data_IF_342907610911
#
_entry.id   IF_342907610911
#
_cell.length_a   1.000
_cell.length_b   1.000
_cell.length_c   1.000
_cell.angle_alpha   90.00
_cell.angle_beta   90.00
_cell.angle_gamma   90.00
#
_symmetry.space_group_name_H-M   'P 1'
#
loop_
_entity.id
_entity.type
_entity.pdbx_description
1 polymer ?
#
# COMPACT_ATOMS: atom_id res chain seq x y z
N UNK A 1 18.93 6.44 -15.23
CA UNK A 1 19.16 5.35 -13.78
C UNK A 1 17.51 5.42 -13.43
N UNK A 2 17.53 4.47 -13.03
CA UNK A 2 16.37 3.48 -12.65
C UNK A 2 15.28 4.33 -11.85
N UNK A 3 14.10 4.43 -11.91
CA UNK A 3 13.04 5.08 -10.75
C UNK A 3 12.14 3.72 -10.79
N UNK A 4 11.95 2.82 -10.04
CA UNK A 4 11.50 1.52 -9.57
C UNK A 4 10.55 2.81 -8.73
N UNK A 5 9.08 2.68 -9.16
CA UNK A 5 8.07 2.97 -8.03
C UNK A 5 7.38 2.03 -7.65
N UNK A 6 7.89 2.02 -6.43
CA UNK A 6 7.75 1.07 -4.84
C UNK A 6 5.64 1.30 -4.89
N UNK A 7 5.78 0.08 -5.30
CA UNK A 7 3.79 -0.16 -5.48
C UNK A 7 3.56 -0.42 -3.74
N UNK A 8 2.20 0.38 -3.43
CA UNK A 8 1.85 0.33 -2.00
C UNK A 8 1.17 -0.74 -2.42
N UNK A 9 0.92 -1.75 -1.20
CA UNK A 9 0.77 -3.13 -1.30
C UNK A 9 -0.72 -3.11 -0.15
N UNK A 10 -1.89 -3.30 -1.18
CA UNK A 10 -2.74 -4.38 -0.61
C UNK A 10 -3.98 -4.07 0.81
N UNK A 11 -4.27 -2.60 0.39
CA UNK A 11 -5.23 -2.36 2.03
C UNK A 11 -6.68 -2.46 1.95
N UNK A 12 -6.66 -3.77 3.15
CA UNK A 12 -7.53 -4.53 3.43
C UNK A 12 -7.24 -6.03 3.46
N UNK A 13 -6.63 -6.60 2.78
CA UNK A 13 -6.26 -8.42 3.10
C UNK A 13 -4.64 -8.23 2.66
N UNK A 14 -3.66 -7.44 3.11
CA UNK A 14 -2.26 -7.62 2.97
C UNK A 14 -1.99 -9.15 3.13
N UNK A 15 -2.24 -9.61 4.59
CA UNK A 15 -2.06 -11.26 5.03
C UNK A 15 -3.06 -11.90 4.85
N UNK A 16 -4.27 -11.64 3.61
CA UNK A 16 -4.68 -12.71 3.31
C UNK A 16 -4.93 -13.10 2.04
N UNK A 17 -3.93 -14.88 2.45
CA UNK A 17 -3.88 -15.67 1.39
C UNK A 17 -5.08 -15.46 -0.09
N UNK A 18 -4.47 -15.79 -1.41
CA UNK A 18 -6.01 -15.92 -2.01
C UNK A 18 -7.04 -16.53 -1.67
N UNK A 19 -6.59 -17.77 -1.16
CA UNK A 19 -7.49 -18.79 -1.03
C UNK A 19 -8.78 -18.23 -0.10
N UNK A 20 -8.51 -17.22 0.86
CA UNK A 20 -8.72 -16.87 1.82
C UNK A 20 -9.45 -15.65 1.90
N UNK A 21 -9.32 -14.57 0.99
CA UNK A 21 -9.75 -13.51 0.71
C UNK A 21 -11.17 -13.85 0.18
N UNK A 22 -11.85 -12.68 0.86
CA UNK A 22 -13.66 -12.51 0.26
C UNK A 22 -13.60 -12.52 -1.51
N UNK A 23 -14.57 -13.22 -1.79
CA UNK A 23 -15.52 -13.01 -3.47
C UNK A 23 -15.34 -12.05 -3.84
N UNK A 24 -15.32 -10.87 -3.14
CA UNK A 24 -15.25 -9.56 -4.01
C UNK A 24 -14.35 -9.02 -3.84
N UNK A 25 -13.01 -9.33 -3.02
CA UNK A 25 -12.00 -8.75 -2.92
C UNK A 25 -11.00 -9.82 -4.16
N UNK A 26 -11.43 -11.13 -4.50
CA UNK A 26 -10.75 -11.70 -5.59
C UNK A 26 -11.32 -11.35 -6.93
N UNK A 27 -12.51 -11.21 -6.75
CA UNK A 27 -13.16 -10.31 -8.27
C UNK A 27 -12.33 -8.86 -8.17
N UNK A 28 -12.32 -8.10 -7.46
CA UNK A 28 -11.31 -7.23 -7.68
C UNK A 28 -9.75 -7.04 -7.96
N UNK A 29 -9.44 -8.37 -7.33
CA UNK A 29 -7.72 -8.44 -7.32
C UNK A 29 -7.65 -8.90 -9.54
N UNK A 30 -8.70 -10.12 -9.12
CA UNK A 30 -8.53 -9.94 -10.85
C UNK A 30 -9.07 -9.55 -11.78
N UNK A 31 -9.84 -8.84 -11.82
CA UNK A 31 -9.82 -7.07 -12.04
C UNK A 31 -8.94 -6.17 -12.60
N UNK A 32 -7.93 -5.81 -11.05
CA UNK A 32 -7.02 -5.63 -11.61
C UNK A 32 -5.75 -6.23 -12.23
N UNK A 33 -5.52 -7.12 -12.80
CA UNK A 33 -4.94 -8.81 -13.17
C UNK A 33 -3.77 -9.16 -12.59
N UNK A 34 -4.89 -9.25 -10.96
CA UNK A 34 -3.65 -10.77 -10.25
C UNK A 34 -4.53 -11.58 -10.45
N UNK A 35 -3.51 -12.79 -10.28
CA UNK A 35 -3.82 -13.86 -10.02
C UNK A 35 -3.56 -14.77 -8.66
N UNK A 36 -3.95 -15.77 -8.25
CA UNK A 36 -3.42 -16.62 -7.04
C UNK A 36 -2.13 -16.56 -6.77
N UNK A 37 -1.15 -16.58 -7.95
CA UNK A 37 0.32 -16.58 -8.01
C UNK A 37 1.13 -15.54 -7.71
N UNK A 38 0.37 -14.21 -8.09
CA UNK A 38 0.95 -12.84 -8.07
C UNK A 38 0.63 -12.78 -6.76
N UNK A 39 -0.67 -12.84 -6.02
CA UNK A 39 -1.20 -12.48 -5.18
C UNK A 39 -0.57 -12.70 -3.43
N UNK A 40 -0.66 -14.17 -3.87
CA UNK A 40 0.34 -14.92 -2.74
C UNK A 40 1.77 -14.77 -2.81
N UNK A 41 2.61 -14.14 -4.10
CA UNK A 41 3.93 -14.31 -3.98
C UNK A 41 4.34 -12.73 -4.46
N UNK A 42 3.74 -12.13 -4.27
CA UNK A 42 4.02 -10.65 -4.33
C UNK A 42 3.99 -10.15 -5.76
N UNK A 43 3.60 -10.89 -6.69
CA UNK A 43 3.57 -10.30 -8.19
C UNK A 43 2.89 -9.11 -8.60
N UNK A 44 3.19 -8.37 -9.37
CA UNK A 44 2.23 -7.40 -9.91
C UNK A 44 1.34 -7.81 -10.90
N UNK A 45 0.15 -7.07 -11.00
CA UNK A 45 -0.42 -6.76 -11.81
C UNK A 45 -0.20 -6.16 -13.36
N UNK A 46 -0.70 -6.28 -14.47
CA UNK A 46 -0.48 -5.06 -15.20
C UNK A 46 -0.78 -3.57 -15.50
N UNK A 47 -1.91 -3.74 -14.62
CA UNK A 47 -2.80 -2.39 -14.15
C UNK A 47 -1.66 -1.70 -13.26
N UNK A 48 -0.78 -2.15 -12.48
CA UNK A 48 0.11 -1.29 -11.98
C UNK A 48 0.99 -0.19 -12.98
N UNK A 49 1.30 -0.41 -13.83
CA UNK A 49 2.08 0.42 -15.16
C UNK A 49 1.11 1.67 -15.36
N UNK A 50 0.08 1.59 -15.12
CA UNK A 50 -1.05 2.28 -15.38
C UNK A 50 -0.93 3.95 -14.10
N UNK A 51 -0.81 5.01 -14.65
CA UNK A 51 -1.69 6.01 -13.59
C UNK A 51 -3.03 5.68 -13.16
N UNK A 52 -3.72 6.39 -12.10
CA UNK A 52 -5.27 5.89 -11.66
C UNK A 52 -6.23 6.63 -12.59
N UNK A 53 -5.36 7.65 -12.91
CA UNK A 53 -6.36 7.85 -14.55
C UNK A 53 -6.25 7.59 -15.86
N UNK A 54 -5.09 6.48 -16.03
CA UNK A 54 -5.09 5.07 -16.90
C UNK A 54 -6.01 4.06 -16.88
N UNK A 55 -6.29 3.98 -15.50
CA UNK A 55 -7.11 3.07 -15.56
C UNK A 55 -8.45 2.83 -15.61
N UNK A 56 -9.16 1.90 -16.16
CA UNK A 56 -10.50 1.77 -16.90
C UNK A 56 -11.42 1.75 -15.67
N UNK A 57 -12.80 2.43 -15.89
CA UNK A 57 -13.33 2.64 -14.38
C UNK A 57 -13.81 1.13 -13.81
N UNK A 58 -13.47 -0.12 -14.33
CA UNK A 58 -13.59 -1.32 -13.83
C UNK A 58 -12.40 -1.61 -12.77
N UNK A 59 -11.55 -1.01 -13.19
CA UNK A 59 -9.77 -1.13 -12.24
C UNK A 59 -9.85 -0.59 -11.39
N UNK A 60 -10.46 0.82 -11.75
CA UNK A 60 -10.38 1.90 -10.69
C UNK A 60 -11.59 1.22 -9.09
N UNK A 61 -12.37 0.95 -9.79
CA UNK A 61 -13.53 0.51 -8.74
C UNK A 61 -13.33 -0.86 -8.40
N UNK A 62 -11.93 -1.61 -8.99
CA UNK A 62 -11.73 -2.62 -7.89
C UNK A 62 -10.11 -2.26 -7.31
N UNK A 63 -10.08 -1.29 -7.29
CA UNK A 63 -8.86 -0.68 -6.97
C UNK A 63 -9.48 0.14 -5.62
N UNK A 64 -10.35 0.85 -5.42
CA UNK A 64 -11.57 1.20 -4.46
C UNK A 64 -11.47 0.04 -3.55
N UNK A 65 -12.23 -1.37 -4.21
CA UNK A 65 -12.50 -2.39 -3.39
C UNK A 65 -11.76 -3.10 -2.60
N UNK A 66 -10.08 -3.10 -2.80
CA UNK A 66 -9.24 -3.46 -2.25
C UNK A 66 -8.49 -2.31 -1.38
N UNK A 67 -9.48 -1.24 -1.49
CA UNK A 67 -8.57 0.06 -0.21
C UNK A 67 -8.09 0.45 -1.10
N UNK A 68 -7.55 1.00 -1.96
CA UNK A 68 -6.57 2.24 -2.93
C UNK A 68 -7.82 3.19 -3.06
N UNK A 69 -6.69 4.28 -2.66
CA UNK A 69 -7.23 5.65 -3.55
C UNK A 69 -6.21 6.35 -4.69
N UNK A 70 -6.46 7.06 -5.35
CA UNK A 70 -5.57 7.67 -6.56
C UNK A 70 -4.01 7.94 -5.72
N UNK A 71 -4.27 8.16 -4.17
CA UNK A 71 -3.05 9.02 -3.93
C UNK A 71 -1.85 8.07 -3.44
N UNK A 72 -2.57 6.70 -2.80
CA UNK A 72 -2.07 5.75 -2.47
C UNK A 72 -1.41 4.75 -4.12
N UNK A 73 -2.51 4.81 -4.86
CA UNK A 73 -2.09 4.49 -6.04
C UNK A 73 -0.53 5.32 -6.78
N UNK A 74 -0.86 6.18 -6.66
CA UNK A 74 0.28 7.11 -7.61
C UNK A 74 1.55 7.52 -6.94
N UNK A 75 0.91 7.98 -6.03
CA UNK A 75 2.72 8.73 -5.35
C UNK A 75 2.55 8.09 -3.41
N UNK A 76 1.96 6.75 -3.24
CA UNK A 76 1.81 6.59 -1.79
C UNK A 76 1.98 7.64 -0.48
N UNK A 77 1.03 9.07 -0.78
CA UNK A 77 0.46 9.98 -0.32
C UNK A 77 1.45 10.74 -0.20
N UNK A 78 3.33 10.64 -1.05
CA UNK A 78 3.64 11.60 -1.03
C UNK A 78 3.45 12.86 -0.94
N UNK A 79 3.86 14.20 -0.83
CA UNK A 79 3.38 15.21 -0.93
C UNK A 79 2.18 15.74 -0.41
N UNK A 80 1.26 14.73 0.73
CA UNK A 80 0.11 15.09 0.84
C UNK A 80 0.48 15.80 2.43
N UNK A 81 -0.44 16.89 2.60
CA UNK A 81 -0.08 17.28 4.58
C UNK A 81 -0.60 16.43 5.01
N UNK A 82 -0.64 16.26 6.43
CA UNK A 82 -0.85 15.25 7.68
C UNK A 82 -2.37 15.59 7.66
N UNK A 83 -3.14 16.47 7.45
CA UNK A 83 -4.21 16.85 7.95
C UNK A 83 -5.37 16.61 6.59
N UNK A 84 -4.44 16.41 5.49
CA UNK A 84 -5.45 15.87 4.38
C UNK A 84 -4.99 14.26 4.18
N UNK A 85 -4.18 13.34 4.90
CA UNK A 85 -4.01 11.98 4.70
C UNK A 85 -6.04 11.40 5.67
N UNK A 86 -6.41 10.38 4.76
CA UNK A 86 -7.54 8.97 5.53
C UNK A 86 -6.87 9.03 6.72
N UNK A 87 -8.27 8.41 7.52
CA UNK A 87 -7.89 8.39 8.88
C UNK A 87 -7.42 6.91 9.37
N UNK A 88 -7.33 6.31 8.49
CA UNK A 88 -6.70 4.71 8.07
C UNK A 88 -5.42 5.14 8.16
N UNK A 89 -4.81 5.67 7.28
CA UNK A 89 -3.55 6.27 6.67
C UNK A 89 -2.70 7.10 8.03
N UNK A 90 -3.37 7.74 8.46
CA UNK A 90 -2.83 8.40 9.81
C UNK A 90 -2.62 7.75 11.12
N UNK A 91 -3.59 6.58 11.00
CA UNK A 91 -3.36 5.15 12.04
C UNK A 91 -2.31 4.58 11.68
N UNK A 92 -2.30 4.01 10.84
CA UNK A 92 -0.93 3.66 10.24
C UNK A 92 0.00 4.24 10.29
N UNK A 93 -0.02 5.31 9.61
CA UNK A 93 1.80 5.96 10.23
C UNK A 93 2.33 6.24 11.50
N UNK A 94 0.47 6.49 12.32
CA UNK A 94 0.65 6.51 13.76
C UNK A 94 1.64 5.25 14.35
N UNK A 95 1.29 4.09 14.07
CA UNK A 95 1.43 2.71 14.49
C UNK A 95 3.26 2.29 14.04
N UNK A 96 3.65 3.06 13.33
CA UNK A 96 4.95 3.37 12.58
C UNK A 96 5.40 4.31 13.50
N UNK A 97 5.21 4.96 14.51
CA UNK A 97 5.58 6.41 15.24
C UNK A 97 5.75 7.82 14.46
N UNK A 98 5.10 7.89 13.39
CA UNK A 98 4.90 9.35 12.48
C UNK A 98 3.87 10.20 13.54
N UNK A 99 4.04 11.45 13.49
CA UNK A 99 3.53 12.10 14.19
C UNK A 99 3.16 13.40 12.94
N UNK A 100 2.27 14.53 13.30
CA UNK A 100 1.84 15.55 12.23
C UNK A 100 3.46 16.61 12.37
N UNK A 101 4.05 16.46 12.66
CA UNK A 101 5.22 17.01 12.75
C UNK A 101 6.45 16.38 11.72
N UNK A 102 7.12 14.85 12.33
CA UNK A 102 7.70 14.39 11.60
C UNK A 102 6.96 14.21 9.95
N UNK A 103 5.82 14.15 10.09
CA UNK A 103 5.47 13.94 8.59
C UNK A 103 5.54 15.34 7.49
N UNK A 104 5.39 16.09 8.44
CA UNK A 104 5.25 17.76 7.93
C UNK A 104 7.09 18.20 7.53
N UNK A 105 8.18 17.84 8.39
CA UNK A 105 9.72 17.80 8.06
C UNK A 105 10.21 16.90 7.59
N UNK A 106 9.53 15.87 6.80
CA UNK A 106 10.15 14.54 5.86
C UNK A 106 10.79 13.79 7.10
N UNK A 107 10.43 13.92 8.16
CA UNK A 107 11.52 12.51 9.61
C UNK A 107 10.65 11.90 9.47
N UNK A 108 11.67 10.67 9.39
CA UNK A 108 11.17 9.05 9.60
C UNK A 108 11.53 9.00 10.89
N UNK A 109 10.49 8.31 11.06
CA UNK A 109 10.13 7.15 12.76
C UNK A 109 11.60 6.23 12.44
N UNK A 110 12.07 6.13 14.59
CA UNK A 110 13.08 5.18 14.35
C UNK A 110 12.58 3.21 14.05
N UNK A 111 11.28 3.21 14.13
CA UNK A 111 11.37 2.11 13.13
C UNK A 111 11.73 1.61 11.69
N UNK A 112 12.05 2.75 10.83
CA UNK A 112 12.60 2.74 9.92
C UNK A 112 14.36 2.26 9.54
N UNK A 113 14.82 2.22 10.55
CA UNK A 113 16.00 2.16 10.90
C UNK A 113 16.48 0.16 11.15
N UNK A 114 15.23 -0.56 11.51
CA UNK A 114 14.93 -1.82 11.83
C UNK A 114 14.77 -2.33 10.35
N UNK A 115 15.38 -3.86 10.57
CA UNK A 115 15.32 -4.82 9.57
C UNK A 115 13.64 -5.45 9.56
N UNK A 116 12.99 -5.42 8.49
CA UNK A 116 11.66 -5.78 8.21
C UNK A 116 11.00 -6.75 9.16
N UNK A 117 12.17 -8.19 9.01
CA UNK A 117 11.76 -9.28 10.04
C UNK A 117 11.49 -9.04 11.66
N UNK A 118 12.13 -7.81 11.86
CA UNK A 118 12.48 -7.71 13.14
C UNK A 118 11.07 -6.28 13.85
N UNK A 119 10.63 -5.96 12.84
CA UNK A 119 9.40 -4.83 13.38
C UNK A 119 8.37 -5.77 13.80
N UNK A 120 7.29 -5.24 14.31
CA UNK A 120 6.30 -5.72 15.23
C UNK A 120 4.85 -5.70 14.07
N UNK A 121 4.37 -6.64 14.32
CA UNK A 121 2.97 -6.87 13.12
C UNK A 121 2.30 -5.80 13.33
N UNK A 122 2.09 -5.03 14.25
CA UNK A 122 1.56 -3.53 14.27
C UNK A 122 2.14 -2.37 13.01
N UNK A 123 3.84 -2.17 13.30
CA UNK A 123 4.72 -1.52 12.77
C UNK A 123 4.33 -1.78 11.18
N UNK A 124 4.43 -3.64 10.95
CA UNK A 124 4.34 -3.99 9.64
C UNK A 124 2.88 -3.17 8.88
N UNK A 125 2.07 -4.07 9.45
CA UNK A 125 0.99 -3.35 9.27
C UNK A 125 0.46 -2.05 8.71
N UNK A 126 1.13 -0.88 9.51
CA UNK A 126 1.13 0.28 9.13
C UNK A 126 2.11 0.91 8.19
N UNK A 127 3.36 -0.10 7.90
CA UNK A 127 4.03 0.20 6.70
C UNK A 127 3.61 -0.34 5.37
N UNK A 128 3.00 -1.29 4.96
CA UNK A 128 2.66 -1.65 4.29
C UNK A 128 1.04 -1.23 3.87
N UNK A 129 0.04 -0.17 4.91
CA UNK A 129 -0.38 0.23 4.66
C UNK A 129 -0.15 1.80 3.90
N UNK A 130 1.40 2.30 4.72
CA UNK A 130 1.60 3.64 3.78
C UNK A 130 2.16 3.45 1.99
N UNK A 131 2.55 1.93 2.29
CA UNK A 131 3.12 1.57 0.70
C UNK A 131 4.25 0.74 0.64
N UNK A 132 5.01 -0.12 1.98
CA UNK A 132 6.26 -0.35 2.32
C UNK A 132 6.23 -2.04 1.71
N UNK A 133 6.96 -3.09 1.87
CA UNK A 133 6.73 -4.32 2.03
C UNK A 133 8.87 -4.67 2.02
N UNK A 134 8.44 -5.89 2.49
CA UNK A 134 9.81 -6.47 2.52
C UNK A 134 11.08 -6.07 1.73
N UNK A 135 10.77 -6.23 0.28
CA UNK A 135 11.78 -6.03 -1.11
C UNK A 135 11.86 -4.26 -1.33
N UNK A 136 11.34 -3.58 -0.30
CA UNK A 136 11.47 -2.54 -0.49
C UNK A 136 11.49 -1.69 0.56
N UNK A 137 11.74 -2.04 1.79
CA UNK A 137 12.43 -1.98 2.94
C UNK A 137 14.34 -1.64 3.32
N UNK A 138 14.35 -0.84 3.84
CA UNK A 138 16.00 -0.69 3.84
C UNK A 138 16.65 -1.67 4.07
#
# INVERSE_FOLDING_TARGET
MAWERFSNKMRKFEDIHWHNLPNKAKKAATTLGFDKESWDNSGWPESEDKWWEDLTAAEREAAIELGYDQASWDDQYEGKDWDELPRDVKRAAAAMGFNKEMWGEDEWPDCTDEHWGDLSPEVRSGAMVLGYNEEIWG
#
